data_IF_040829930852
#
_entry.id   IF_040829930852
#
_cell.length_a   1.000
_cell.length_b   1.000
_cell.length_c   1.000
_cell.angle_alpha   90.00
_cell.angle_beta   90.00
_cell.angle_gamma   90.00
#
_symmetry.space_group_name_H-M   'P 1'
#
loop_
_entity.id
_entity.type
_entity.pdbx_description
1 polymer ?
#
# COMPACT_ATOMS: atom_id res chain seq x y z
N UNK A 1 -19.78 0.02 0.88
CA UNK A 1 -19.23 0.88 0.37
C UNK A 1 -18.14 0.40 -0.61
N UNK A 2 -18.67 0.86 -2.34
CA UNK A 2 -17.19 0.17 -2.85
C UNK A 2 -15.99 1.38 -3.11
N UNK A 3 -14.77 0.55 -2.71
CA UNK A 3 -13.55 1.57 -2.62
C UNK A 3 -13.12 1.84 -4.73
N UNK A 4 -12.65 3.21 -4.94
CA UNK A 4 -13.03 3.43 -5.84
C UNK A 4 -11.60 4.66 -6.09
N UNK A 5 -11.67 4.55 -7.42
CA UNK A 5 -9.96 5.56 -7.63
C UNK A 5 -9.92 7.11 -6.79
N UNK A 6 -11.48 7.35 -7.28
CA UNK A 6 -11.79 8.92 -6.28
C UNK A 6 -11.85 9.10 -5.02
N UNK A 7 -12.18 7.72 -4.31
CA UNK A 7 -12.34 8.02 -2.75
C UNK A 7 -10.45 7.32 -2.33
N UNK A 8 -9.78 6.48 -2.83
CA UNK A 8 -8.20 6.34 -3.03
C UNK A 8 -7.64 7.50 -2.81
N UNK A 9 -7.73 7.81 -4.16
CA UNK A 9 -6.98 9.46 -4.30
C UNK A 9 -7.07 10.27 -3.23
N UNK A 10 -8.16 10.38 -2.65
CA UNK A 10 -9.13 11.60 -2.26
C UNK A 10 -8.52 11.16 -0.60
N UNK A 11 -8.56 9.94 0.17
CA UNK A 11 -7.74 9.24 1.14
C UNK A 11 -6.37 9.93 1.30
N UNK A 12 -5.63 9.58 0.05
CA UNK A 12 -4.35 9.58 -0.26
C UNK A 12 -3.77 11.41 0.02
N UNK A 13 -4.61 12.07 -0.87
CA UNK A 13 -4.14 13.37 -0.73
C UNK A 13 -3.43 13.83 -0.12
N UNK A 14 -3.64 14.35 0.99
CA UNK A 14 -2.65 15.09 2.29
C UNK A 14 -1.68 14.34 2.31
N UNK A 15 -1.28 13.31 1.92
CA UNK A 15 0.45 12.41 2.19
C UNK A 15 0.32 12.49 0.81
N UNK A 16 -0.10 12.99 -0.33
CA UNK A 16 0.75 12.67 -1.87
C UNK A 16 1.72 13.63 -1.94
N UNK A 17 2.82 13.15 -1.99
CA UNK A 17 4.45 14.78 -2.04
C UNK A 17 4.73 14.38 -3.81
N UNK A 18 3.58 14.16 -4.56
CA UNK A 18 4.20 13.94 -6.37
C UNK A 18 4.70 13.02 -6.32
N UNK A 19 4.38 12.59 -7.48
CA UNK A 19 5.04 11.33 -8.56
C UNK A 19 4.73 9.90 -8.02
N UNK A 20 3.42 9.55 -6.71
CA UNK A 20 3.68 8.79 -6.16
C UNK A 20 2.73 7.52 -6.83
N UNK A 21 3.01 6.37 -7.27
CA UNK A 21 1.76 5.07 -7.44
C UNK A 21 1.42 4.91 -5.82
N UNK A 22 -0.29 5.01 -6.17
CA UNK A 22 -1.02 4.83 -5.30
C UNK A 22 -1.94 3.45 -5.29
N UNK A 23 -1.90 2.73 -4.47
CA UNK A 23 -2.76 1.46 -4.42
C UNK A 23 -3.32 0.85 -2.59
N UNK A 24 -4.50 -0.13 -3.05
CA UNK A 24 -4.69 -0.85 -2.09
C UNK A 24 -4.48 -1.99 -1.50
N UNK A 25 -3.78 -2.03 -0.33
CA UNK A 25 -3.09 -3.22 -0.05
C UNK A 25 -3.56 -3.37 1.51
N UNK A 26 -3.85 -4.97 1.58
CA UNK A 26 -4.01 -5.90 2.79
C UNK A 26 -2.75 -5.60 3.72
N UNK A 27 -2.58 -5.09 4.57
CA UNK A 27 -1.67 -5.68 5.92
C UNK A 27 -1.57 -7.05 6.69
N UNK A 28 -0.86 -8.05 6.71
CA UNK A 28 -0.73 -8.93 7.31
C UNK A 28 0.67 -9.06 8.32
N UNK A 29 0.75 -7.66 8.83
CA UNK A 29 2.15 -7.23 9.80
C UNK A 29 1.76 -7.23 11.48
N UNK A 30 1.88 -7.73 12.11
CA UNK A 30 1.84 -7.24 13.58
C UNK A 30 1.70 -5.61 14.03
N UNK A 31 2.84 -5.17 13.31
CA UNK A 31 3.14 -3.61 13.49
C UNK A 31 1.57 -3.12 12.94
N UNK A 32 1.11 -3.81 12.13
CA UNK A 32 -0.74 -2.85 11.49
C UNK A 32 -1.56 -2.19 12.87
N UNK A 33 -2.18 -1.09 12.73
CA UNK A 33 -2.65 -0.15 13.08
C UNK A 33 -4.08 -0.91 12.51
N UNK A 34 -4.08 -0.85 11.12
CA UNK A 34 -5.44 -1.64 10.52
C UNK A 34 -4.89 -2.88 9.79
N UNK A 35 -5.81 -4.05 9.21
CA UNK A 35 -5.13 -4.90 7.77
C UNK A 35 -5.73 -3.89 6.19
N UNK A 36 -6.55 -2.69 6.79
CA UNK A 36 -6.99 -2.31 5.27
C UNK A 36 -5.50 -0.73 5.29
N UNK A 37 -5.26 -1.03 3.83
CA UNK A 37 -4.14 0.40 3.70
C UNK A 37 -4.32 0.70 2.50
N UNK A 38 -3.48 1.95 2.39
CA UNK A 38 -3.51 2.41 1.10
C UNK A 38 -1.65 2.62 1.31
N UNK A 39 -1.31 2.27 0.06
CA UNK A 39 0.57 2.36 -0.21
C UNK A 39 0.36 3.75 -1.10
N UNK A 40 1.28 4.57 -0.90
CA UNK A 40 1.97 5.04 -1.70
C UNK A 40 3.48 4.88 -1.84
N UNK A 41 4.39 4.79 -3.01
CA UNK A 41 5.36 4.68 -3.34
C UNK A 41 6.07 5.59 -4.20
N UNK A 42 7.04 5.99 -4.15
CA UNK A 42 7.41 6.48 -5.12
C UNK A 42 9.71 5.98 -4.92
N UNK A 43 10.21 6.67 -5.90
CA UNK A 43 11.88 6.36 -5.69
C UNK A 43 12.48 6.45 -4.41
N UNK A 44 11.86 7.63 -3.93
CA UNK A 44 12.62 7.88 -2.81
C UNK A 44 12.02 7.74 -1.28
N UNK A 45 10.41 7.13 -1.11
CA UNK A 45 9.71 6.58 -0.06
C UNK A 45 8.56 5.89 -0.50
N UNK A 46 8.43 5.02 1.16
CA UNK A 46 6.79 4.48 1.09
C UNK A 46 6.30 5.11 2.21
N UNK A 47 4.87 5.55 2.06
CA UNK A 47 3.94 5.95 2.78
C UNK A 47 2.85 4.27 2.59
N UNK A 48 2.51 4.01 4.32
CA UNK A 48 1.49 3.06 4.65
C UNK A 48 0.66 3.99 5.18
N UNK A 49 -0.96 4.24 4.36
CA UNK A 49 -1.95 4.72 5.32
C UNK A 49 -2.71 3.53 5.75
N UNK A 50 -3.05 3.46 7.03
CA UNK A 50 -3.94 2.65 7.95
C UNK A 50 -5.49 3.15 7.71
N UNK A 51 -5.93 2.42 7.23
CA UNK A 51 -7.75 3.05 7.11
C UNK A 51 -7.97 2.05 8.21
N UNK A 52 -9.47 3.15 8.43
CA UNK A 52 -10.79 2.40 9.38
C UNK A 52 -10.93 1.11 8.82
N UNK A 53 -11.87 0.59 9.65
CA UNK A 53 -12.78 -1.09 8.97
C UNK A 53 -13.55 -0.25 7.85
N UNK A 54 -14.58 0.56 7.70
CA UNK A 54 -15.35 0.90 6.68
C UNK A 54 -14.67 2.08 5.20
N UNK A 55 -13.17 2.08 5.86
CA UNK A 55 -12.27 2.25 4.80
C UNK A 55 -12.75 3.77 4.32
N UNK A 56 -13.26 4.54 5.18
CA UNK A 56 -13.94 6.05 5.30
C UNK A 56 -12.78 7.00 5.25
N UNK A 57 -11.72 6.71 6.52
CA UNK A 57 -10.71 8.14 7.12
C UNK A 57 -9.47 6.84 6.97
N UNK A 58 -8.37 7.88 7.19
CA UNK A 58 -6.75 7.25 7.49
C UNK A 58 -7.50 7.59 8.81
N UNK A 59 -6.55 6.48 9.54
CA UNK A 59 -6.68 6.47 11.34
C UNK A 59 -5.25 6.68 11.77
N UNK A 60 -4.27 6.14 11.10
CA UNK A 60 -2.98 6.87 10.71
C UNK A 60 -2.11 6.25 10.15
N UNK A 61 -0.90 6.69 9.86
CA UNK A 61 0.28 7.15 9.05
C UNK A 61 1.37 6.13 9.37
N UNK A 62 2.55 5.65 8.64
CA UNK A 62 3.90 5.77 8.67
C UNK A 62 4.61 5.97 7.14
N UNK A 63 5.50 7.06 7.25
CA UNK A 63 6.65 6.75 6.32
C UNK A 63 7.92 6.32 6.37
N UNK A 64 8.70 5.56 5.41
CA UNK A 64 9.73 5.52 5.96
C UNK A 64 10.56 5.97 4.44
N UNK A 65 11.69 6.22 4.25
CA UNK A 65 12.60 6.58 3.32
C UNK A 65 13.31 4.80 2.35
N UNK A 66 12.47 4.95 1.12
CA UNK A 66 13.08 3.77 0.22
C UNK A 66 14.52 3.12 0.53
N UNK A 67 15.24 4.01 0.86
CA UNK A 67 16.80 3.59 0.76
C UNK A 67 17.20 2.65 2.10
N UNK A 68 16.30 2.48 3.48
CA UNK A 68 16.47 2.08 4.70
C UNK A 68 15.60 1.01 4.93
N UNK A 69 14.75 0.31 3.56
CA UNK A 69 14.47 -0.78 3.72
C UNK A 69 15.07 -2.22 3.44
N UNK A 70 15.04 -2.74 3.88
CA UNK A 70 16.05 -4.20 3.57
C UNK A 70 15.41 -5.42 3.58
N UNK A 71 15.51 -6.37 2.67
CA UNK A 71 15.44 -7.81 2.49
C UNK A 71 13.92 -7.09 1.74
N UNK A 72 14.08 -6.40 0.87
CA UNK A 72 12.65 -6.12 -0.13
C UNK A 72 12.73 -7.26 -0.66
N UNK A 73 11.52 -7.82 -0.80
CA UNK A 73 10.71 -9.16 -1.90
C UNK A 73 9.26 -8.46 -2.47
N UNK A 74 9.27 -8.96 -3.66
CA UNK A 74 8.12 -8.94 -4.60
C UNK A 74 7.66 -10.11 -4.80
N UNK A 75 6.99 -11.36 -4.48
CA UNK A 75 6.41 -12.59 -4.31
C UNK A 75 5.13 -12.35 -5.38
N UNK A 76 4.83 -13.42 -6.13
CA UNK A 76 3.33 -13.87 -6.47
C UNK A 76 3.00 -14.47 -5.05
N UNK A 77 1.39 -14.22 -5.23
CA UNK A 77 0.41 -14.82 -4.26
C UNK A 77 -0.13 -16.21 -4.67
N UNK A 78 -0.81 -16.49 -3.99
CA UNK A 78 -1.19 -18.12 -3.70
C UNK A 78 -2.43 -18.26 -5.07
N UNK A 79 -2.95 -17.50 -5.37
CA UNK A 79 -4.00 -17.93 -6.41
C UNK A 79 -3.49 -17.58 -7.68
N UNK A 80 -2.03 -16.67 -8.04
CA UNK A 80 -1.84 -15.67 -8.67
C UNK A 80 -2.78 -13.66 -9.14
N UNK A 81 -3.89 -14.16 -8.32
CA UNK A 81 -4.89 -13.11 -8.48
C UNK A 81 -4.19 -11.75 -7.60
N UNK A 82 -2.84 -11.86 -6.54
CA UNK A 82 -2.33 -11.19 -5.80
C UNK A 82 -0.62 -10.86 -5.67
N UNK A 83 -0.34 -10.34 -5.48
CA UNK A 83 1.06 -10.46 -5.18
C UNK A 83 1.32 -9.80 -3.72
N UNK A 84 2.58 -10.40 -2.73
CA UNK A 84 2.89 -9.94 -1.83
C UNK A 84 4.18 -9.46 -2.10
N UNK A 85 4.07 -8.13 -1.02
CA UNK A 85 5.27 -7.66 -1.17
C UNK A 85 5.40 -7.38 0.26
N UNK A 86 6.69 -7.52 0.53
CA UNK A 86 7.80 -7.87 2.00
C UNK A 86 8.54 -6.57 2.37
N UNK A 87 9.26 -5.78 3.22
CA UNK A 87 10.62 -5.50 3.40
C UNK A 87 10.46 -5.55 4.99
N UNK A 88 11.68 -5.07 5.52
CA UNK A 88 12.29 -4.65 6.67
C UNK A 88 12.58 -3.25 6.87
N UNK A 89 12.21 -2.83 7.97
CA UNK A 89 12.91 -1.00 8.24
C UNK A 89 12.67 -1.07 9.64
N UNK A 90 13.86 -0.44 10.72
CA UNK A 90 13.55 0.10 11.82
C UNK A 90 12.92 -1.04 12.62
N UNK A 91 13.97 -2.10 12.22
CA UNK A 91 13.31 -3.51 13.14
C UNK A 91 11.92 -3.81 12.84
N UNK A 92 11.05 -3.48 11.85
CA UNK A 92 10.00 -3.89 12.01
C UNK A 92 9.36 -4.54 10.55
N UNK A 93 8.54 -5.39 10.53
CA UNK A 93 8.52 -6.57 9.49
C UNK A 93 6.90 -6.12 8.51
N UNK A 94 7.23 -6.00 7.55
CA UNK A 94 6.08 -5.46 6.44
C UNK A 94 5.55 -6.53 6.14
N UNK A 95 4.51 -6.83 5.53
CA UNK A 95 3.93 -7.42 4.48
C UNK A 95 2.27 -7.30 4.27
N UNK A 96 2.24 -7.04 2.49
CA UNK A 96 1.31 -6.48 2.25
C UNK A 96 1.09 -7.31 0.86
N UNK A 97 -0.61 -8.04 1.46
CA UNK A 97 -0.70 -8.53 -0.18
C UNK A 97 -1.78 -7.64 -0.81
N UNK A 98 -1.34 -7.66 -2.47
CA UNK A 98 -2.03 -6.33 -3.20
C UNK A 98 -2.68 -7.05 -4.34
N UNK A 99 -4.07 -6.92 -4.13
CA UNK A 99 -4.72 -7.53 -5.65
C UNK A 99 -4.23 -6.66 -7.01
N UNK A 100 -3.76 -7.81 -7.80
CA UNK A 100 -3.38 -7.60 -8.79
C UNK A 100 -4.51 -6.44 -9.79
N UNK A 101 -5.37 -6.51 -9.81
CA UNK A 101 -6.65 -6.00 -10.26
C UNK A 101 -8.37 -5.45 -9.09
N UNK A 102 -8.25 -4.51 -8.98
CA UNK A 102 -9.80 -3.75 -8.49
C UNK A 102 -10.28 -2.70 -9.84
N UNK A 103 -10.80 -3.81 -10.30
CA UNK A 103 -12.04 -3.20 -11.39
C UNK A 103 -12.15 -1.83 -11.16
N UNK A 104 -12.80 -0.91 -10.17
CA UNK A 104 -12.80 -0.02 -9.69
C UNK A 104 -11.52 1.14 -9.43
N UNK A 105 -10.44 0.42 -9.31
CA UNK A 105 -9.46 1.16 -9.47
C UNK A 105 -8.43 1.41 -10.70
N UNK A 106 -8.77 0.47 -11.73
CA UNK A 106 -8.75 0.39 -12.74
C UNK A 106 -6.79 0.38 -12.42
N UNK A 107 -6.38 1.33 -13.72
CA UNK A 107 -4.80 0.76 -13.59
C UNK A 107 -4.03 1.22 -12.28
N UNK A 108 -4.43 1.58 -11.43
CA UNK A 108 -3.58 2.06 -9.91
C UNK A 108 -2.92 0.88 -9.60
N UNK A 109 -3.63 -0.34 -9.17
CA UNK A 109 -2.92 -1.22 -8.35
C UNK A 109 -1.76 -1.92 -9.18
N UNK A 110 -1.99 -1.93 -10.71
CA UNK A 110 -0.92 -2.35 -11.85
C UNK A 110 0.83 -1.16 -11.37
N UNK A 111 -0.21 -0.01 -11.57
CA UNK A 111 1.29 1.19 -11.57
C UNK A 111 1.73 0.87 -9.85
N UNK A 112 1.11 0.29 -8.69
CA UNK A 112 1.61 0.64 -7.86
C UNK A 112 2.83 -0.70 -7.65
N UNK A 113 2.42 -1.98 -8.13
CA UNK A 113 2.81 -3.38 -8.06
C UNK A 113 4.14 -3.06 -9.39
N UNK A 114 3.98 -2.01 -10.07
CA UNK A 114 5.50 -1.66 -11.31
C UNK A 114 6.21 -0.78 -10.54
N UNK A 115 5.54 -0.23 -9.41
CA UNK A 115 6.92 0.41 -8.84
C UNK A 115 7.30 -0.28 -7.36
N UNK A 116 7.00 -1.21 -6.80
CA UNK A 116 7.20 -2.11 -6.37
C UNK A 116 8.60 -3.33 -6.40
#
# INVERSE_FOLDING_TARGET
MLLTKKKLSRLAAPYNEGDMSIGFAESQSIESISSKTILLVNDRQVIILFLNFFQTKVIDHMAYTRKDLVNEQLSQGFNGLDVVWRFTVQNKKWRFRILKKIVTLGKMQRELIERL
#
